data_IF_766947599759
#
_entry.id   IF_766947599759
#
_cell.length_a   1.000
_cell.length_b   1.000
_cell.length_c   1.000
_cell.angle_alpha   90.00
_cell.angle_beta   90.00
_cell.angle_gamma   90.00
#
_symmetry.space_group_name_H-M   'P 1'
#
loop_
_entity.id
_entity.type
_entity.pdbx_description
1 polymer ?
#
# COMPACT_ATOMS: atom_id res chain seq x y z
N UNK A 1 13.42 20.34 -4.01
CA UNK A 1 12.45 18.78 -4.42
C UNK A 1 11.76 18.70 -3.26
N UNK A 2 10.25 18.29 -3.97
CA UNK A 2 9.27 18.04 -2.90
C UNK A 2 9.27 16.68 -2.43
N UNK A 3 8.95 16.55 -0.65
CA UNK A 3 8.42 15.76 -0.32
C UNK A 3 7.80 15.20 0.05
N UNK A 4 7.01 13.23 -0.28
CA UNK A 4 5.95 12.37 -0.39
C UNK A 4 5.98 11.28 0.66
N UNK A 5 5.54 11.46 1.36
CA UNK A 5 5.23 10.41 2.96
C UNK A 5 4.35 9.46 1.99
N UNK A 6 4.17 8.03 2.03
CA UNK A 6 2.97 7.61 1.77
C UNK A 6 3.19 6.18 2.28
N UNK A 7 1.84 6.02 3.12
CA UNK A 7 1.56 4.95 4.54
C UNK A 7 0.70 3.90 3.87
N UNK A 8 0.98 3.29 4.10
CA UNK A 8 0.18 1.92 3.42
C UNK A 8 -0.02 1.13 5.23
N UNK A 9 -0.96 0.43 5.43
CA UNK A 9 -1.26 -0.29 6.21
C UNK A 9 -0.71 -1.35 6.75
N UNK A 10 -0.77 -2.25 5.49
CA UNK A 10 -0.31 -3.52 5.52
C UNK A 10 0.98 -3.34 4.56
N UNK A 11 1.68 -5.11 4.21
CA UNK A 11 2.72 -5.09 2.76
C UNK A 11 1.80 -5.01 1.81
N UNK A 12 2.19 -4.75 0.24
CA UNK A 12 1.58 -4.43 -0.59
C UNK A 12 0.50 -3.34 -0.85
N UNK A 13 0.39 -2.35 0.26
CA UNK A 13 -0.68 -1.33 -0.09
C UNK A 13 -0.66 -0.15 -0.87
N UNK A 14 1.10 -0.34 -0.42
CA UNK A 14 1.40 0.70 -1.63
C UNK A 14 1.47 0.40 -2.84
N UNK A 15 1.81 -0.45 -3.37
CA UNK A 15 2.44 -1.34 -4.31
C UNK A 15 0.82 -1.46 -5.14
N UNK A 16 -0.55 -1.98 -4.38
CA UNK A 16 -1.65 -2.26 -5.34
C UNK A 16 -2.47 -0.88 -5.43
N UNK A 17 -2.44 -0.13 -4.24
CA UNK A 17 -3.47 1.25 -4.53
C UNK A 17 -2.70 2.80 -5.23
N UNK A 18 -1.48 2.68 -4.99
CA UNK A 18 -0.30 3.89 -5.14
C UNK A 18 0.51 3.61 -6.26
N UNK A 19 0.69 2.58 -6.59
CA UNK A 19 2.27 2.35 -7.43
C UNK A 19 2.13 3.56 -8.67
N UNK A 20 1.40 3.30 -9.42
CA UNK A 20 1.46 4.46 -10.31
C UNK A 20 1.72 5.87 -10.29
N UNK A 21 0.79 6.42 -9.24
CA UNK A 21 0.73 7.47 -8.65
C UNK A 21 2.14 7.85 -8.00
N UNK A 22 2.89 6.78 -7.30
CA UNK A 22 4.47 7.07 -6.57
C UNK A 22 5.48 6.87 -8.05
N UNK A 23 5.21 6.04 -8.78
CA UNK A 23 5.88 6.30 -9.83
C UNK A 23 6.31 7.62 -10.40
N UNK A 24 5.26 8.26 -10.74
CA UNK A 24 5.17 9.56 -11.46
C UNK A 24 5.83 10.34 -10.42
N UNK A 25 5.55 10.56 -9.43
CA UNK A 25 6.28 11.41 -8.70
C UNK A 25 7.70 11.20 -8.45
N UNK A 26 8.17 9.72 -8.15
CA UNK A 26 9.44 9.57 -8.35
C UNK A 26 10.05 10.12 -9.83
N UNK A 27 9.40 9.71 -10.91
CA UNK A 27 10.10 10.17 -12.21
C UNK A 27 10.43 11.82 -12.53
N UNK A 28 9.65 12.53 -11.55
CA UNK A 28 9.29 14.03 -11.80
C UNK A 28 10.57 14.40 -10.64
N UNK A 29 11.18 14.22 -9.64
CA UNK A 29 12.00 14.01 -9.07
C UNK A 29 11.70 14.04 -7.59
N UNK A 30 10.42 14.09 -7.66
CA UNK A 30 10.14 14.07 -6.08
C UNK A 30 10.66 12.51 -5.17
N UNK A 31 11.34 13.00 -3.52
CA UNK A 31 11.75 12.16 -2.32
C UNK A 31 10.42 11.60 -2.24
N UNK A 32 10.31 10.32 -2.42
CA UNK A 32 9.41 9.63 -1.16
C UNK A 32 10.39 8.58 -0.32
N UNK A 33 8.67 8.73 0.86
CA UNK A 33 9.41 8.41 2.01
C UNK A 33 7.81 7.31 2.33
N UNK A 34 8.34 5.84 2.02
CA UNK A 34 7.07 4.75 2.05
C UNK A 34 7.38 4.23 3.35
N UNK A 35 6.08 3.99 4.03
CA UNK A 35 5.54 3.21 5.33
C UNK A 35 5.03 2.20 5.31
N UNK A 36 5.26 1.32 6.24
CA UNK A 36 4.70 0.18 5.91
C UNK A 36 4.04 -0.02 7.51
N UNK A 37 2.60 0.36 7.98
CA UNK A 37 2.35 0.54 9.29
C UNK A 37 2.30 -0.80 10.49
N UNK A 38 1.91 -1.98 9.76
CA UNK A 38 1.98 -3.29 10.44
C UNK A 38 2.36 -4.55 9.40
N UNK A 39 2.49 -5.56 9.76
CA UNK A 39 3.08 -6.81 9.35
C UNK A 39 1.99 -7.61 8.56
N UNK A 40 0.70 -7.09 8.22
CA UNK A 40 -0.58 -7.80 8.23
C UNK A 40 -0.57 -9.00 8.74
N UNK A 41 0.08 -9.73 9.58
CA UNK A 41 -0.40 -10.86 10.14
C UNK A 41 -1.74 -11.13 10.61
N UNK A 42 -2.67 -10.44 10.76
CA UNK A 42 -4.12 -11.04 10.88
C UNK A 42 -4.72 -11.08 9.90
N UNK A 43 -4.20 -10.93 8.59
CA UNK A 43 -4.82 -11.17 7.13
C UNK A 43 -5.50 -12.56 7.28
N UNK A 44 -4.84 -13.86 7.60
CA UNK A 44 -4.75 -15.14 6.77
C UNK A 44 -4.89 -15.14 5.70
N UNK A 45 -4.27 -17.20 5.55
CA UNK A 45 -4.34 -17.53 3.97
C UNK A 45 -5.80 -17.41 3.38
N UNK A 46 -6.81 -17.35 4.40
CA UNK A 46 -7.89 -17.97 3.87
C UNK A 46 -8.68 -17.29 2.55
N UNK A 47 -8.68 -18.17 1.25
CA UNK A 47 -8.90 -17.79 -0.06
C UNK A 47 -10.95 -17.27 -0.22
N UNK A 48 -11.15 -15.95 -0.31
CA UNK A 48 -11.38 -15.13 -1.17
C UNK A 48 -13.31 -15.32 -0.69
N UNK A 49 -14.11 -16.55 -0.53
CA UNK A 49 -15.51 -16.47 -0.18
C UNK A 49 -16.08 -16.11 1.25
N UNK A 50 -15.40 -16.56 1.91
CA UNK A 50 -15.89 -15.93 3.46
C UNK A 50 -15.23 -14.39 3.91
N UNK A 51 -13.59 -14.03 3.08
CA UNK A 51 -13.74 -12.70 3.34
C UNK A 51 -14.16 -11.87 2.59
N UNK A 52 -14.71 -12.22 1.56
CA UNK A 52 -15.45 -11.51 0.38
C UNK A 52 -17.03 -11.42 1.24
N UNK A 53 -17.65 -12.39 2.24
CA UNK A 53 -18.74 -12.19 2.57
C UNK A 53 -18.67 -11.26 3.80
N UNK A 54 -17.94 -10.94 4.41
CA UNK A 54 -17.28 -10.18 5.70
C UNK A 54 -16.99 -9.03 5.21
N UNK A 55 -16.74 -8.64 4.18
CA UNK A 55 -16.87 -7.24 3.37
C UNK A 55 -17.99 -6.40 2.41
N UNK A 56 -19.02 -7.14 2.87
CA UNK A 56 -19.67 -6.40 1.93
C UNK A 56 -21.14 -5.36 3.12
#
# INVERSE_FOLDING_TARGET
>A
MPHITAIGAHPDDLEIFMYGMLSVCQARGDTLTLIVATDGAAGGDNPGAELAARRA
#
